data_IF_742170576206
#
_entry.id   IF_742170576206
#
_cell.length_a   1.000
_cell.length_b   1.000
_cell.length_c   1.000
_cell.angle_alpha   90.00
_cell.angle_beta   90.00
_cell.angle_gamma   90.00
#
_symmetry.space_group_name_H-M   'P 1'
#
loop_
_entity.id
_entity.type
_entity.pdbx_description
1 polymer ?
#
# COMPACT_ATOMS: atom_id res chain seq x y z
N UNK A 1 9.53 34.78 -78.80
CA UNK A 1 9.06 36.03 -78.49
C UNK A 1 9.19 35.62 -76.70
N UNK A 2 10.25 36.73 -76.09
CA UNK A 2 10.41 37.58 -75.68
C UNK A 2 9.77 38.04 -73.96
N UNK A 3 10.14 38.37 -73.20
CA UNK A 3 10.66 39.16 -72.60
C UNK A 3 10.78 38.88 -71.11
N UNK A 4 11.57 39.43 -70.43
CA UNK A 4 12.15 40.30 -69.22
C UNK A 4 10.72 40.34 -68.50
N UNK A 5 11.31 40.81 -66.70
CA UNK A 5 12.28 40.80 -66.02
C UNK A 5 12.70 40.44 -64.16
N UNK A 6 13.30 41.44 -64.02
CA UNK A 6 13.84 41.34 -62.19
C UNK A 6 12.76 41.90 -61.74
N UNK A 7 13.31 40.89 -60.38
CA UNK A 7 13.61 41.96 -59.04
C UNK A 7 13.55 40.48 -58.09
N UNK A 8 14.86 40.71 -57.28
CA UNK A 8 15.15 41.48 -56.39
C UNK A 8 14.74 40.40 -55.28
N UNK A 9 15.53 40.01 -54.04
CA UNK A 9 15.57 39.08 -53.03
C UNK A 9 14.75 39.61 -51.55
N UNK A 10 14.41 38.44 -50.84
CA UNK A 10 14.40 39.00 -49.71
C UNK A 10 14.96 37.75 -49.03
N UNK A 11 16.12 37.81 -48.13
CA UNK A 11 16.72 36.97 -47.48
C UNK A 11 15.67 36.72 -45.78
N UNK A 12 14.80 35.75 -46.11
CA UNK A 12 14.07 35.64 -44.80
C UNK A 12 15.32 34.52 -43.68
N UNK A 13 14.97 35.34 -42.61
CA UNK A 13 16.29 34.24 -41.27
C UNK A 13 15.10 33.94 -40.68
N UNK A 14 15.21 32.33 -40.89
CA UNK A 14 14.22 31.56 -40.18
C UNK A 14 14.46 31.32 -38.55
N UNK A 15 13.86 32.08 -37.85
CA UNK A 15 14.10 32.19 -36.54
C UNK A 15 13.03 31.35 -36.24
N UNK A 16 14.40 29.78 -35.65
CA UNK A 16 14.17 28.76 -34.98
C UNK A 16 13.09 28.92 -33.70
N UNK A 17 12.02 28.96 -33.19
CA UNK A 17 10.91 28.56 -32.43
C UNK A 17 11.58 27.72 -31.72
N UNK A 18 12.29 27.46 -30.60
CA UNK A 18 12.12 26.49 -29.66
C UNK A 18 11.00 26.63 -28.83
N UNK A 19 10.29 26.07 -29.05
CA UNK A 19 9.18 25.84 -28.11
C UNK A 19 10.01 25.00 -26.87
N UNK A 20 10.01 25.50 -26.08
CA UNK A 20 10.70 24.98 -24.65
C UNK A 20 8.75 24.55 -24.30
N UNK A 21 9.23 23.35 -24.37
CA UNK A 21 8.19 22.40 -23.24
C UNK A 21 8.33 22.50 -21.96
N UNK A 22 7.74 22.87 -21.37
CA UNK A 22 7.75 23.07 -19.64
C UNK A 22 7.63 21.46 -19.55
N UNK A 23 8.42 20.63 -18.68
CA UNK A 23 8.33 19.27 -18.53
C UNK A 23 6.65 19.54 -17.53
N UNK A 24 5.99 18.42 -17.88
CA UNK A 24 4.64 18.38 -17.32
C UNK A 24 5.63 17.50 -15.75
N UNK A 25 5.97 18.11 -15.09
CA UNK A 25 6.28 17.40 -13.57
C UNK A 25 4.85 17.35 -13.15
N UNK A 26 4.65 16.04 -13.88
CA UNK A 26 3.31 15.35 -12.91
C UNK A 26 3.93 14.89 -11.65
N UNK A 27 3.36 15.98 -10.53
CA UNK A 27 3.90 14.54 -9.21
C UNK A 27 3.14 13.65 -9.60
N UNK A 28 4.56 12.88 -9.26
CA UNK A 28 4.10 11.36 -9.57
C UNK A 28 3.58 11.11 -7.55
N UNK A 29 2.34 9.77 -7.78
CA UNK A 29 1.31 10.07 -7.05
C UNK A 29 1.98 9.70 -5.73
N UNK A 30 1.72 10.58 -4.48
CA UNK A 30 2.70 10.48 -3.41
C UNK A 30 2.38 9.15 -3.03
N UNK A 31 2.54 7.79 -2.67
CA UNK A 31 2.33 6.85 -2.32
C UNK A 31 2.58 7.05 -0.81
N UNK A 32 1.51 7.23 -0.04
CA UNK A 32 1.38 7.68 1.82
C UNK A 32 2.72 6.97 2.53
N UNK A 33 3.45 7.60 2.66
CA UNK A 33 4.41 6.44 3.35
C UNK A 33 4.17 6.73 4.32
N UNK A 34 3.57 5.63 4.87
CA UNK A 34 3.22 4.73 5.71
C UNK A 34 4.36 3.86 6.18
N UNK A 35 5.39 3.75 6.63
CA UNK A 35 6.32 3.17 6.79
C UNK A 35 5.81 2.39 8.10
N UNK A 36 5.92 0.79 7.93
CA UNK A 36 5.56 -0.01 8.58
C UNK A 36 6.56 -0.70 9.71
N UNK A 37 7.82 -0.02 9.57
CA UNK A 37 9.03 0.08 10.32
C UNK A 37 8.67 0.85 11.66
N UNK A 38 7.82 1.03 12.16
CA UNK A 38 7.25 1.71 13.03
C UNK A 38 7.23 -0.12 14.46
N UNK A 39 8.12 -0.05 14.61
CA UNK A 39 8.09 -0.98 15.99
C UNK A 39 7.46 -0.33 17.45
N UNK A 40 6.01 -1.73 17.68
CA UNK A 40 5.50 -1.24 18.65
C UNK A 40 6.54 -1.41 19.99
N UNK A 41 6.53 -0.36 20.67
CA UNK A 41 7.37 -0.72 22.28
C UNK A 41 6.98 -1.86 23.23
N UNK A 42 7.49 -2.88 23.75
CA UNK A 42 7.13 -3.89 24.44
C UNK A 42 6.18 -4.77 23.43
N UNK A 43 6.26 -5.05 22.34
CA UNK A 43 5.54 -5.83 21.84
C UNK A 43 6.85 -7.45 21.93
N UNK A 44 6.16 -8.42 22.05
CA UNK A 44 6.67 -9.61 21.69
C UNK A 44 6.96 -10.18 20.48
N UNK A 45 6.81 -9.31 19.32
CA UNK A 45 6.68 -9.33 17.95
C UNK A 45 7.83 -8.23 17.45
N UNK A 46 8.45 -8.83 16.08
CA UNK A 46 8.87 -7.61 15.14
C UNK A 46 8.21 -7.41 14.01
N UNK A 47 8.27 -6.19 13.55
CA UNK A 47 7.53 -6.06 12.30
C UNK A 47 8.03 -7.16 10.80
N UNK A 48 9.03 -7.06 11.05
CA UNK A 48 9.66 -7.56 9.45
C UNK A 48 9.26 -9.85 9.83
N UNK A 49 8.86 -10.22 10.84
CA UNK A 49 7.79 -11.35 10.54
C UNK A 49 6.73 -11.05 10.60
N UNK A 50 6.64 -10.21 10.22
CA UNK A 50 4.47 -9.82 9.28
C UNK A 50 4.87 -9.70 7.83
N UNK A 51 6.39 -9.64 7.42
CA UNK A 51 6.32 -9.45 5.61
C UNK A 51 6.28 -10.64 5.50
N UNK A 52 5.35 -10.98 3.94
CA UNK A 52 5.08 -11.45 3.06
C UNK A 52 3.85 -12.16 2.55
N UNK A 53 3.80 -13.14 2.03
CA UNK A 53 2.61 -13.49 1.51
C UNK A 53 1.96 -14.90 2.18
N UNK A 54 0.60 -14.05 2.59
CA UNK A 54 -0.13 -14.77 3.23
C UNK A 54 -1.81 -15.70 3.11
N UNK A 55 -1.94 -16.78 2.76
CA UNK A 55 -2.99 -17.35 2.61
C UNK A 55 -4.13 -17.47 3.57
N UNK A 56 -5.35 -17.42 3.73
CA UNK A 56 -5.90 -17.59 4.95
C UNK A 56 -6.25 -18.66 4.71
N UNK A 57 -6.25 -19.63 6.07
CA UNK A 57 -6.50 -21.21 6.13
C UNK A 57 -7.77 -21.79 5.15
N UNK A 58 -8.99 -20.86 5.40
CA UNK A 58 -10.04 -21.58 4.54
C UNK A 58 -10.58 -20.64 3.48
N UNK A 59 -9.60 -19.93 3.08
CA UNK A 59 -10.34 -18.73 2.25
C UNK A 59 -9.34 -18.69 0.75
N UNK A 60 -9.55 -18.50 -0.54
CA UNK A 60 -9.25 -17.67 -1.38
C UNK A 60 -8.29 -16.77 -1.42
N UNK A 61 -8.17 -15.76 -0.45
CA UNK A 61 -7.34 -15.19 -0.38
C UNK A 61 -6.15 -15.22 0.14
N UNK A 62 -5.09 -14.66 -0.93
CA UNK A 62 -3.71 -14.40 -0.22
C UNK A 62 -3.53 -12.68 -0.01
N UNK A 63 -2.99 -12.61 1.21
CA UNK A 63 -2.55 -11.28 1.55
C UNK A 63 -1.11 -10.89 1.65
N UNK A 64 -0.51 -10.32 0.82
CA UNK A 64 0.58 -9.39 1.04
C UNK A 64 0.80 -8.53 1.95
N UNK A 65 2.06 -8.82 2.98
CA UNK A 65 2.35 -7.73 4.14
C UNK A 65 3.77 -7.51 3.01
N UNK A 66 3.87 -6.29 2.53
CA UNK A 66 5.05 -5.62 2.18
C UNK A 66 5.86 -4.88 3.20
N UNK A 67 7.31 -4.84 2.95
CA UNK A 67 8.00 -3.77 3.67
C UNK A 67 7.30 -2.52 3.79
N UNK A 68 7.70 -1.34 4.43
CA UNK A 68 7.11 0.03 4.42
C UNK A 68 5.45 -0.18 4.38
N UNK A 69 4.82 -1.36 4.70
CA UNK A 69 3.41 -1.04 4.89
C UNK A 69 2.80 -1.10 3.56
N UNK A 70 3.31 -1.90 2.44
CA UNK A 70 2.26 -1.62 1.23
C UNK A 70 1.77 -3.54 1.84
N UNK A 71 0.20 -3.31 1.59
CA UNK A 71 -0.65 -3.93 1.62
C UNK A 71 -1.18 -4.14 0.12
N UNK A 72 -1.28 -5.50 0.00
CA UNK A 72 -2.34 -6.23 -1.62
C UNK A 72 -2.93 -7.53 -0.75
N UNK A 73 -4.16 -7.33 -1.50
CA UNK A 73 -4.87 -8.89 -1.12
C UNK A 73 -5.30 -9.11 -2.65
N UNK A 74 -5.03 -10.32 -3.08
CA UNK A 74 -5.42 -11.09 -3.93
C UNK A 74 -6.57 -12.27 -3.69
N UNK A 75 -7.74 -12.26 -4.08
CA UNK A 75 -8.81 -12.87 -3.82
C UNK A 75 -9.54 -13.10 -5.08
N UNK A 76 -9.41 -14.79 -5.46
CA UNK A 76 -10.24 -15.24 -7.02
C UNK A 76 -9.54 -14.00 -8.37
N UNK A 77 -8.44 -13.48 -8.26
CA UNK A 77 -8.42 -12.63 -9.31
C UNK A 77 -8.58 -11.23 -9.29
N UNK A 78 -9.27 -10.90 -8.05
CA UNK A 78 -9.39 -9.20 -8.03
C UNK A 78 -8.08 -8.88 -7.01
N UNK A 79 -7.71 -7.95 -7.17
CA UNK A 79 -6.54 -7.35 -6.65
C UNK A 79 -6.73 -6.00 -5.88
N UNK A 80 -6.69 -6.03 -4.63
CA UNK A 80 -7.04 -4.68 -4.31
C UNK A 80 -6.00 -4.24 -3.42
N UNK A 81 -5.42 -2.90 -3.23
CA UNK A 81 -4.31 -2.17 -2.78
C UNK A 81 -4.62 -1.50 -1.23
N UNK A 82 -3.66 -1.51 -0.11
CA UNK A 82 -3.63 -0.38 1.10
C UNK A 82 -2.84 -0.20 1.27
N UNK A 83 -2.77 0.03 2.72
CA UNK A 83 -1.40 0.21 3.65
C UNK A 83 -1.72 -1.04 4.99
N UNK A 84 -0.39 -1.17 5.25
CA UNK A 84 -0.93 -1.95 6.65
C UNK A 84 0.00 -1.05 7.78
N UNK A 85 0.07 -1.44 8.76
CA UNK A 85 0.61 -0.77 10.15
C UNK A 85 0.93 -2.08 11.42
N UNK A 86 1.98 -2.18 11.68
CA UNK A 86 1.85 -2.99 13.40
C UNK A 86 2.08 -1.89 14.05
N UNK A 87 1.24 -1.28 15.23
CA UNK A 87 1.17 -0.36 16.14
C UNK A 87 -0.15 -0.49 17.28
N UNK A 88 0.36 0.25 18.35
CA UNK A 88 -0.23 0.12 19.73
C UNK A 88 -1.99 0.74 19.22
N UNK A 89 -3.00 0.06 19.65
CA UNK A 89 -4.47 0.50 19.66
C UNK A 89 -5.17 1.71 19.50
N UNK A 90 -4.45 2.83 20.27
CA UNK A 90 -4.30 3.62 21.00
C UNK A 90 -4.59 4.79 19.37
N UNK A 91 -3.38 4.13 18.09
CA UNK A 91 -3.40 4.70 16.98
C UNK A 91 -3.86 3.98 16.29
N UNK A 92 -5.09 3.62 16.20
CA UNK A 92 -6.18 3.03 15.32
C UNK A 92 -7.18 3.88 15.09
N UNK A 93 -8.01 3.73 14.44
CA UNK A 93 -9.29 4.20 14.13
C UNK A 93 -10.56 3.36 14.57
N UNK A 94 -9.70 2.38 15.36
CA UNK A 94 -10.60 1.76 16.11
C UNK A 94 -10.41 1.67 17.81
N UNK A 95 -9.36 2.72 18.17
CA UNK A 95 -9.63 3.38 19.15
C UNK A 95 -10.38 3.26 20.48
N UNK A 96 -11.72 3.66 19.72
CA UNK A 96 -13.11 3.97 21.11
C UNK A 96 -13.65 2.30 21.15
N UNK A 97 -13.20 1.70 20.29
CA UNK A 97 -13.86 0.13 20.55
C UNK A 97 -12.91 -0.94 21.39
N UNK A 98 -11.80 0.00 21.62
CA UNK A 98 -10.75 -0.75 22.37
C UNK A 98 -11.54 -1.71 24.09
N UNK A 99 -11.57 -2.95 23.79
CA UNK A 99 -11.73 -3.91 25.17
C UNK A 99 -10.81 -3.06 26.14
N UNK A 100 -11.19 -3.11 27.23
CA UNK A 100 -10.34 -2.61 28.50
C UNK A 100 -9.01 -3.69 28.23
N UNK A 101 -9.57 -4.48 28.41
CA UNK A 101 -8.06 -6.04 28.62
C UNK A 101 -7.17 -5.75 27.69
N UNK A 102 -7.56 -4.33 26.23
CA UNK A 102 -6.41 -4.71 25.44
C UNK A 102 -6.12 -2.92 25.27
N UNK A 103 -5.85 -2.24 26.46
CA UNK A 103 -4.68 -1.13 26.63
C UNK A 103 -3.88 -1.70 26.76
N UNK A 104 -2.59 -0.80 25.93
CA UNK A 104 -1.31 -1.07 25.53
C UNK A 104 -1.09 -2.18 24.64
N UNK A 105 -2.13 -2.84 24.16
CA UNK A 105 -2.17 -4.03 23.27
C UNK A 105 -1.68 -3.50 21.27
N UNK A 106 -0.52 -4.26 20.81
CA UNK A 106 -0.46 -3.79 19.60
C UNK A 106 -0.99 -4.50 19.01
N UNK A 107 -1.04 -4.43 17.79
CA UNK A 107 -2.26 -4.44 16.58
C UNK A 107 -1.92 -4.75 15.06
N UNK A 108 -2.22 -5.56 14.56
CA UNK A 108 -1.96 -5.54 13.05
C UNK A 108 -3.13 -4.58 12.51
N UNK A 109 -2.54 -3.30 11.87
CA UNK A 109 -4.17 -2.50 11.06
C UNK A 109 -3.82 -2.62 9.82
N UNK A 110 -4.56 -3.30 9.18
CA UNK A 110 -4.83 -3.45 7.32
C UNK A 110 -5.71 -2.25 7.03
N UNK A 111 -5.02 -1.25 6.27
CA UNK A 111 -6.69 -0.69 5.94
C UNK A 111 -6.62 -0.63 4.06
N UNK A 112 -7.83 -0.61 3.76
CA UNK A 112 -8.07 -0.63 2.00
C UNK A 112 -8.29 0.61 1.67
N UNK A 113 -8.03 1.18 0.31
CA UNK A 113 -8.92 2.54 0.27
C UNK A 113 -9.06 2.13 -1.68
N UNK A 114 -10.65 1.62 -1.32
CA UNK A 114 -11.12 1.50 -2.82
C UNK A 114 -12.29 2.80 -3.06
N UNK A 115 -12.60 2.43 -4.62
CA UNK A 115 -13.81 3.29 -4.94
C UNK A 115 -15.28 3.56 -3.93
N UNK A 116 -15.47 2.53 -2.94
CA UNK A 116 -16.72 2.30 -2.26
C UNK A 116 -16.25 3.09 -0.66
N UNK A 117 -15.09 3.34 -0.68
CA UNK A 117 -14.82 4.14 0.79
C UNK A 117 -13.33 3.20 1.71
N UNK A 118 -12.73 3.95 2.16
CA UNK A 118 -11.74 3.44 3.49
C UNK A 118 -12.34 2.18 3.87
N UNK A 119 -11.84 1.00 4.02
CA UNK A 119 -12.03 -0.21 4.91
C UNK A 119 -10.60 -0.65 5.79
N UNK A 120 -11.29 -0.64 6.87
CA UNK A 120 -10.08 -0.93 8.36
C UNK A 120 -10.35 -2.11 8.70
N UNK A 121 -9.23 -3.28 9.07
CA UNK A 121 -9.27 -4.33 9.90
C UNK A 121 -7.88 -4.57 10.34
N UNK A 122 -8.38 -4.51 11.85
CA UNK A 122 -7.39 -4.47 13.32
C UNK A 122 -7.67 -5.87 13.62
N UNK A 123 -6.48 -6.54 13.99
CA UNK A 123 -6.10 -7.78 14.61
C UNK A 123 -5.34 -7.84 15.62
N UNK A 124 -5.46 -8.46 16.54
CA UNK A 124 -3.99 -8.83 17.90
C UNK A 124 -3.51 -10.09 17.03
N UNK A 125 -2.06 -9.76 17.18
CA UNK A 125 -1.64 -11.13 16.97
C UNK A 125 -0.97 -11.72 18.22
N UNK A 126 -1.64 -13.47 18.15
CA UNK A 126 -1.58 -14.06 18.99
C UNK A 126 -0.37 -14.77 19.04
N UNK A 127 -0.04 -15.56 17.46
CA UNK A 127 1.23 -16.22 17.82
C UNK A 127 1.82 -15.74 15.85
N UNK A 128 3.01 -15.37 15.58
CA UNK A 128 4.13 -15.38 14.74
C UNK A 128 5.04 -16.03 14.34
N UNK A 129 4.63 -16.81 13.34
CA UNK A 129 5.60 -17.73 13.25
C UNK A 129 5.93 -17.41 11.84
N UNK A 130 7.62 -18.40 11.57
CA UNK A 130 8.14 -18.21 9.57
C UNK A 130 6.78 -18.85 8.87
N UNK A 131 6.27 -19.45 8.87
CA UNK A 131 5.15 -20.08 8.37
C UNK A 131 3.64 -20.09 8.57
N UNK A 132 3.75 -19.25 9.95
CA UNK A 132 2.67 -19.29 10.57
C UNK A 132 1.87 -18.01 11.22
N UNK A 133 0.43 -17.26 11.05
CA UNK A 133 0.31 -16.59 11.83
C UNK A 133 -1.45 -16.66 12.39
N UNK A 134 -1.02 -16.14 13.45
CA UNK A 134 -2.39 -16.66 14.37
C UNK A 134 -2.93 -15.01 15.06
N UNK A 135 -4.27 -14.65 14.28
CA UNK A 135 -4.89 -13.34 14.55
C UNK A 135 -6.24 -13.30 15.37
N UNK A 136 -6.34 -12.61 16.15
CA UNK A 136 -7.42 -12.47 16.56
C UNK A 136 -8.64 -11.05 15.65
N UNK A 137 -9.62 -11.21 14.88
CA UNK A 137 -10.09 -10.25 14.75
C UNK A 137 -10.94 -9.47 15.92
N UNK A 138 -10.94 -8.20 15.93
CA UNK A 138 -11.21 -7.15 16.74
C UNK A 138 -12.94 -6.52 16.46
N UNK A 139 -13.24 -6.68 17.36
CA UNK A 139 -14.90 -6.98 16.90
C UNK A 139 -15.55 -7.83 16.84
N UNK A 140 -15.39 -8.97 16.19
CA UNK A 140 -16.15 -10.46 16.35
C UNK A 140 -15.43 -11.32 17.56
N UNK A 141 -13.90 -11.73 17.49
CA UNK A 141 -13.35 -12.42 18.68
C UNK A 141 -12.95 -13.64 17.71
N UNK A 142 -13.27 -13.76 16.78
CA UNK A 142 -12.51 -14.95 16.26
C UNK A 142 -11.26 -15.13 16.16
N UNK A 143 -10.44 -16.32 15.85
CA UNK A 143 -9.01 -16.39 15.71
C UNK A 143 -9.19 -16.73 14.14
N UNK A 144 -8.37 -15.94 13.30
CA UNK A 144 -7.84 -16.71 12.21
C UNK A 144 -6.13 -17.04 11.80
N UNK A 145 -5.97 -18.04 10.97
CA UNK A 145 -5.22 -18.41 11.07
C UNK A 145 -4.58 -18.08 9.59
N UNK A 146 -3.46 -17.40 8.94
CA UNK A 146 -2.84 -17.42 7.76
C UNK A 146 -1.20 -17.98 7.87
N UNK A 147 -1.32 -18.89 6.62
CA UNK A 147 -0.27 -19.77 6.20
C UNK A 147 0.69 -19.18 5.45
N UNK A 148 1.77 -19.40 5.47
CA UNK A 148 2.72 -19.19 4.53
C UNK A 148 2.60 -19.05 3.14
N UNK A 149 1.75 -18.40 2.30
CA UNK A 149 1.66 -18.65 0.86
C UNK A 149 2.67 -19.35 0.16
N UNK A 150 2.91 -20.31 -0.11
CA UNK A 150 4.31 -20.93 -1.21
C UNK A 150 4.37 -19.52 -2.28
N UNK A 151 5.85 -19.17 -2.29
CA UNK A 151 6.52 -18.85 -3.74
C UNK A 151 5.74 -19.53 -4.91
N UNK A 152 4.82 -18.57 -5.51
CA UNK A 152 4.48 -19.22 -6.85
C UNK A 152 5.45 -18.53 -7.56
N UNK A 153 6.31 -19.73 -7.79
CA UNK A 153 7.67 -19.35 -8.99
C UNK A 153 6.85 -19.24 -10.53
#
# INVERSE_FOLDING_TARGET
MSERRWQRGIWLAIALVTVVIPGCDSPAPETPSTSADQQCPGAGFTVEQFIGDWQEQDGPTTISLGAHGALKSDTDGVTDFGTWRFTRWDETPAKDRQPESAADTCVLWLQWTDGAGDRDFVYVPLKVEKDRLELSYVGRGNTLVWWRSPVSQ
#
